data_IF_388357372350
#
_entry.id   IF_388357372350
#
_cell.length_a   1.000
_cell.length_b   1.000
_cell.length_c   1.000
_cell.angle_alpha   90.00
_cell.angle_beta   90.00
_cell.angle_gamma   90.00
#
_symmetry.space_group_name_H-M   'P 1'
#
loop_
_entity.id
_entity.type
_entity.pdbx_description
1 polymer ?
#
# COMPACT_ATOMS: atom_id res chain seq x y z
N UNK A 1 -2.23 11.88 29.53
CA UNK A 1 -1.28 11.93 28.26
C UNK A 1 -2.69 11.65 26.88
N UNK A 2 -2.97 12.01 26.27
CA UNK A 2 -3.56 12.08 25.08
C UNK A 2 -3.27 10.33 24.26
N UNK A 3 -4.70 9.58 24.20
CA UNK A 3 -4.29 8.50 22.81
C UNK A 3 -4.87 8.81 21.87
N UNK A 4 -3.84 8.64 21.00
CA UNK A 4 -5.00 7.97 19.78
C UNK A 4 -5.12 7.07 19.64
N UNK A 5 -6.23 6.87 18.93
CA UNK A 5 -6.96 5.64 18.10
C UNK A 5 -6.52 5.40 17.00
N UNK A 6 -6.11 4.86 16.51
CA UNK A 6 -5.81 4.44 15.01
C UNK A 6 -6.28 3.24 14.05
N UNK A 7 -7.14 3.06 13.50
CA UNK A 7 -7.90 2.14 12.89
C UNK A 7 -6.70 1.63 11.45
N UNK A 8 -7.17 0.39 11.36
CA UNK A 8 -6.18 -0.41 10.41
C UNK A 8 -7.02 -2.05 9.95
N UNK A 9 -6.72 -2.52 9.06
CA UNK A 9 -7.07 -3.98 8.73
C UNK A 9 -5.98 -4.67 9.58
N UNK A 10 -4.91 -4.90 9.67
CA UNK A 10 -3.84 -5.40 10.36
C UNK A 10 -3.83 -6.96 9.22
N UNK A 11 -4.03 -6.83 8.11
CA UNK A 11 -4.08 -7.79 6.92
C UNK A 11 -3.53 -7.95 5.96
N UNK A 12 -2.98 -6.49 5.76
CA UNK A 12 -2.59 -5.80 4.57
C UNK A 12 -0.55 -5.21 4.60
N UNK A 13 0.06 -6.62 4.68
CA UNK A 13 1.27 -6.26 4.47
C UNK A 13 1.84 -5.74 2.66
N UNK A 14 2.66 -4.81 2.70
CA UNK A 14 3.63 -4.61 4.14
C UNK A 14 3.07 -3.19 4.87
N UNK A 15 1.69 -2.74 4.35
CA UNK A 15 1.55 -1.87 5.40
C UNK A 15 0.99 -1.77 6.39
N UNK A 16 0.14 -2.37 7.00
CA UNK A 16 0.08 -3.62 8.08
C UNK A 16 -0.35 -4.90 8.49
N UNK A 17 0.27 -5.31 9.41
CA UNK A 17 0.03 -7.06 9.45
C UNK A 17 -0.28 -7.39 10.76
N UNK A 18 -0.90 -8.42 11.51
CA UNK A 18 -0.68 -8.89 12.50
C UNK A 18 0.50 -10.07 13.08
N UNK A 19 1.20 -9.68 13.92
CA UNK A 19 2.02 -10.77 14.50
C UNK A 19 1.90 -11.13 15.70
N UNK A 20 2.48 -12.39 16.52
CA UNK A 20 1.92 -13.05 17.80
C UNK A 20 2.93 -12.54 18.44
N UNK A 21 3.73 -11.65 18.55
CA UNK A 21 4.84 -11.10 19.30
C UNK A 21 5.29 -9.55 19.07
N UNK A 22 5.46 -8.92 20.02
CA UNK A 22 5.99 -7.68 20.14
C UNK A 22 7.43 -7.31 19.33
N UNK A 23 8.21 -8.03 18.47
CA UNK A 23 9.33 -8.17 16.96
C UNK A 23 9.48 -6.99 16.94
N UNK A 24 10.47 -6.25 16.39
CA UNK A 24 10.67 -5.24 15.98
C UNK A 24 10.04 -4.00 16.23
N UNK A 25 9.09 -4.00 17.48
CA UNK A 25 8.44 -2.90 17.74
C UNK A 25 7.55 -3.11 17.66
N UNK A 26 6.63 -3.95 17.25
CA UNK A 26 5.30 -4.27 17.19
C UNK A 26 4.34 -3.77 18.32
N UNK A 27 3.05 -3.01 18.00
CA UNK A 27 2.19 -2.70 19.01
C UNK A 27 0.80 -2.94 19.32
N UNK A 28 0.44 -3.25 20.40
CA UNK A 28 -0.68 -4.45 20.41
C UNK A 28 -1.89 -3.92 20.21
N UNK A 29 -2.54 -5.17 19.14
CA UNK A 29 -3.70 -4.54 19.11
C UNK A 29 -4.81 -4.83 20.29
N UNK A 30 -5.70 -3.90 19.75
CA UNK A 30 -6.82 -3.15 21.34
C UNK A 30 -7.37 -4.34 21.21
N UNK A 31 -7.85 -4.93 22.52
CA UNK A 31 -8.85 -6.60 22.74
C UNK A 31 -7.90 -7.45 22.33
N UNK A 32 -6.81 -7.55 21.80
CA UNK A 32 -6.49 -8.92 21.62
C UNK A 32 -4.88 -9.21 21.91
N UNK A 33 -4.42 -10.11 21.78
CA UNK A 33 -3.06 -11.12 22.69
C UNK A 33 -2.55 -10.16 21.61
N UNK A 34 -2.50 -10.35 19.94
CA UNK A 34 -1.86 -10.56 18.77
C UNK A 34 -1.12 -8.84 18.63
N UNK A 35 -0.25 -8.73 17.58
CA UNK A 35 0.41 -7.36 17.69
C UNK A 35 0.01 -6.98 16.15
N UNK A 36 0.12 -5.74 15.87
CA UNK A 36 0.08 -4.83 14.45
C UNK A 36 1.71 -4.06 14.39
N UNK A 37 2.08 -4.90 13.35
CA UNK A 37 3.04 -3.81 12.60
C UNK A 37 2.74 -3.60 11.45
N UNK A 38 4.39 -3.15 10.70
CA UNK A 38 4.07 -2.43 8.99
C UNK A 38 4.40 -1.02 9.03
N UNK A 39 4.41 -0.33 7.85
CA UNK A 39 4.34 0.62 7.74
C UNK A 39 3.44 1.91 8.06
N UNK A 40 1.94 1.36 8.47
CA UNK A 40 1.42 2.27 8.70
C UNK A 40 1.68 2.47 10.30
N UNK A 41 1.85 1.40 11.15
CA UNK A 41 2.44 1.05 12.37
C UNK A 41 3.36 2.09 12.90
N UNK A 42 4.56 1.94 11.92
CA UNK A 42 6.34 3.24 12.29
C UNK A 42 5.62 4.10 11.99
N UNK A 43 4.50 4.32 10.97
CA UNK A 43 4.13 5.84 11.13
C UNK A 43 3.35 6.41 12.01
N UNK A 44 2.41 5.33 12.53
CA UNK A 44 1.51 5.62 13.85
C UNK A 44 2.29 6.14 15.06
N UNK A 45 3.69 5.58 15.31
CA UNK A 45 4.41 5.21 16.32
C UNK A 45 5.26 6.66 16.28
N UNK A 46 5.46 7.18 15.18
CA UNK A 46 6.26 8.20 14.77
C UNK A 46 5.26 9.66 15.12
N UNK A 47 4.37 9.44 14.80
CA UNK A 47 3.07 10.65 15.13
C UNK A 47 2.94 10.61 16.49
N UNK A 48 2.62 9.82 17.48
CA UNK A 48 2.48 9.51 18.58
C UNK A 48 3.66 10.03 19.27
N UNK A 49 4.99 9.66 18.90
CA UNK A 49 6.19 10.17 19.22
C UNK A 49 6.23 11.54 19.23
N UNK A 50 6.01 12.08 18.64
CA UNK A 50 6.34 13.16 18.02
C UNK A 50 5.04 14.66 18.54
N UNK A 51 3.94 14.10 18.79
CA UNK A 51 3.24 14.77 19.42
C UNK A 51 2.73 14.78 20.75
N UNK A 52 3.45 13.38 21.52
CA UNK A 52 3.34 13.29 23.02
C UNK A 52 1.93 12.42 23.02
N UNK A 53 1.83 11.72 22.01
CA UNK A 53 0.80 10.86 21.98
C UNK A 53 0.87 9.56 22.98
N UNK A 54 -0.01 8.44 23.03
CA UNK A 54 -0.35 7.52 23.41
C UNK A 54 -0.78 6.87 22.02
N UNK A 55 -0.49 4.94 21.78
CA UNK A 55 -0.86 4.91 20.54
C UNK A 55 -1.81 3.29 21.21
N UNK A 56 -3.07 3.70 20.47
CA UNK A 56 -4.18 2.23 20.25
C UNK A 56 -4.51 1.79 18.83
N UNK A 57 -3.96 0.80 18.50
CA UNK A 57 -4.10 0.00 17.50
C UNK A 57 -5.59 -0.63 17.80
N UNK A 58 -6.59 -0.20 16.73
CA UNK A 58 -8.06 -0.72 16.52
C UNK A 58 -7.61 -1.51 15.35
N UNK A 59 -8.08 -2.98 15.07
CA UNK A 59 -8.06 -3.61 13.88
C UNK A 59 -9.82 -3.44 13.46
N UNK A 60 -9.74 -3.01 12.49
CA UNK A 60 -11.48 -3.14 12.08
C UNK A 60 -11.38 -4.13 10.27
N UNK A 61 -12.07 -4.46 10.07
CA UNK A 61 -12.29 -5.03 8.49
C UNK A 61 -12.31 -3.66 7.64
N UNK A 62 -11.89 -3.63 6.40
CA UNK A 62 -11.43 -2.53 5.34
C UNK A 62 -12.83 -2.16 5.02
N UNK A 63 -14.07 -2.22 5.08
CA UNK A 63 -15.65 -1.47 5.23
C UNK A 63 -15.76 -1.01 6.34
N UNK A 64 -15.09 -1.53 7.34
CA UNK A 64 -15.72 -0.62 8.06
C UNK A 64 -14.93 0.59 8.94
N UNK A 65 -13.74 0.83 8.16
CA UNK A 65 -12.71 2.09 8.36
C UNK A 65 -13.16 3.08 8.17
N UNK A 66 -14.21 3.62 6.90
CA UNK A 66 -14.43 5.00 7.10
C UNK A 66 -15.46 5.05 7.84
N UNK A 67 -16.80 4.42 8.26
CA UNK A 67 -17.59 4.48 8.89
C UNK A 67 -17.14 4.77 10.24
N UNK A 68 -16.12 4.23 11.05
CA UNK A 68 -15.44 4.23 12.50
C UNK A 68 -14.71 5.77 12.44
N UNK A 69 -14.26 6.11 11.73
CA UNK A 69 -13.72 7.76 11.76
C UNK A 69 -14.44 8.62 11.35
N UNK A 70 -15.98 8.27 10.55
CA UNK A 70 -16.82 9.10 10.75
C UNK A 70 -17.82 9.47 11.62
N UNK A 71 -17.87 8.13 12.89
CA UNK A 71 -18.65 8.30 13.71
C UNK A 71 -17.70 9.09 15.20
N UNK A 72 -16.39 9.26 14.53
CA UNK A 72 -15.84 9.18 15.64
C UNK A 72 -15.01 8.16 16.94
N UNK A 73 -15.43 6.88 16.09
CA UNK A 73 -15.45 5.62 17.22
C UNK A 73 -13.57 5.36 17.22
N UNK A 74 -13.24 5.68 16.63
CA UNK A 74 -10.98 6.11 15.99
C UNK A 74 -10.95 7.61 15.87
N UNK A 75 -9.87 8.12 15.91
CA UNK A 75 -9.71 9.34 15.75
C UNK A 75 -8.88 9.28 14.38
N UNK A 76 -8.36 8.27 13.67
CA UNK A 76 -8.21 8.29 11.95
C UNK A 76 -7.89 7.04 11.72
N UNK A 77 -7.17 6.99 10.51
CA UNK A 77 -7.44 5.72 10.09
C UNK A 77 -6.05 5.82 9.34
N UNK A 78 -5.01 5.10 9.49
CA UNK A 78 -3.43 4.77 8.51
C UNK A 78 -3.83 3.12 8.35
N UNK A 79 -3.87 3.21 6.77
CA UNK A 79 -4.42 1.78 6.51
C UNK A 79 -4.23 1.60 5.14
N UNK A 80 -2.87 2.46 4.55
CA UNK A 80 -2.74 1.86 3.08
C UNK A 80 -3.81 2.31 2.24
N UNK A 81 -4.45 3.71 2.60
CA UNK A 81 -5.85 3.76 2.04
C UNK A 81 -5.87 5.00 0.96
N UNK A 82 -6.18 4.75 0.00
CA UNK A 82 -6.30 5.83 -0.91
C UNK A 82 -6.61 7.07 -0.97
N UNK A 83 -6.45 8.25 -1.31
CA UNK A 83 -6.86 9.83 -1.48
C UNK A 83 -7.52 9.82 -2.74
N UNK A 84 -9.20 9.14 -2.48
CA UNK A 84 -9.79 9.34 -3.45
C UNK A 84 -10.84 10.50 -3.59
N UNK A 85 -11.73 11.09 -4.44
CA UNK A 85 -12.12 12.09 -4.38
C UNK A 85 -13.65 11.36 -3.85
N UNK A 86 -14.14 10.19 -3.90
CA UNK A 86 -15.13 9.78 -3.08
C UNK A 86 -15.05 9.30 -1.80
N UNK A 87 -13.75 9.36 -1.08
CA UNK A 87 -13.73 9.03 0.17
C UNK A 87 -13.45 10.34 0.93
N UNK A 88 -12.94 11.69 0.08
CA UNK A 88 -12.92 12.98 0.63
C UNK A 88 -14.34 13.80 0.95
N UNK A 89 -15.55 13.08 0.53
CA UNK A 89 -16.77 13.21 0.95
C UNK A 89 -17.07 12.86 2.31
N UNK A 90 -16.50 12.33 2.69
CA UNK A 90 -17.07 11.38 3.92
C UNK A 90 -16.24 11.68 5.03
N UNK A 91 -14.89 11.90 4.69
CA UNK A 91 -13.82 12.11 5.74
C UNK A 91 -12.46 13.39 4.98
N UNK A 92 -11.49 13.75 5.90
CA UNK A 92 -10.81 14.65 5.51
C UNK A 92 -9.10 13.73 5.31
N UNK A 93 -8.43 13.74 4.74
CA UNK A 93 -7.01 13.47 4.34
C UNK A 93 -5.80 14.31 4.70
N UNK A 94 -5.07 13.78 5.11
CA UNK A 94 -3.68 14.55 5.42
C UNK A 94 -3.49 14.27 4.04
N UNK A 95 -1.99 15.55 3.82
CA UNK A 95 -0.72 15.04 2.78
C UNK A 95 -0.86 13.82 2.55
N UNK A 96 -0.18 13.33 1.30
CA UNK A 96 0.46 11.34 1.58
C UNK A 96 1.95 11.47 2.20
N UNK A 97 1.25 10.25 2.74
CA UNK A 97 2.48 9.84 3.73
C UNK A 97 3.17 8.28 2.83
N UNK A 98 2.69 8.61 1.52
CA UNK A 98 3.29 7.32 1.26
C UNK A 98 2.51 7.64 -0.48
N UNK A 99 3.97 7.11 -1.86
CA UNK A 99 3.17 7.36 -3.02
C UNK A 99 3.64 5.66 -3.59
N UNK A 100 2.30 5.47 -3.77
CA UNK A 100 2.35 3.91 -4.30
C UNK A 100 2.41 3.93 -5.85
N UNK A 101 3.18 4.29 -6.61
CA UNK A 101 3.53 3.75 -7.86
C UNK A 101 2.87 2.75 -8.51
N UNK A 102 2.49 2.83 -9.56
CA UNK A 102 2.14 1.30 -10.24
C UNK A 102 3.46 0.80 -11.13
N UNK A 103 3.93 -0.65 -10.71
CA UNK A 103 4.71 -1.12 -11.45
C UNK A 103 4.57 -2.39 -12.19
N UNK A 104 5.34 -2.94 -12.49
CA UNK A 104 4.99 -4.38 -13.38
C UNK A 104 6.44 -5.37 -13.20
N UNK A 105 6.00 -6.14 -12.52
CA UNK A 105 6.75 -8.01 -12.60
C UNK A 105 6.90 -8.74 -13.57
N UNK A 106 7.97 -8.80 -14.02
CA UNK A 106 8.38 -9.78 -15.12
C UNK A 106 9.45 -10.92 -14.96
N UNK A 107 9.77 -11.78 -15.17
CA UNK A 107 10.74 -12.72 -14.90
C UNK A 107 12.02 -12.15 -15.60
N UNK A 108 13.43 -11.93 -14.66
CA UNK A 108 14.20 -11.60 -14.93
C UNK A 108 15.34 -11.89 -16.39
N UNK A 109 15.01 -13.25 -16.50
CA UNK A 109 15.35 -13.86 -17.79
C UNK A 109 14.65 -14.19 -18.64
N UNK A 110 13.25 -13.47 -18.95
CA UNK A 110 12.42 -13.40 -19.48
C UNK A 110 12.23 -12.11 -20.93
N UNK A 111 11.33 -12.47 -21.35
CA UNK A 111 11.31 -11.59 -23.08
C UNK A 111 11.34 -9.79 -22.39
N UNK A 112 10.64 -9.98 -21.66
CA UNK A 112 10.32 -8.40 -20.84
C UNK A 112 11.12 -7.62 -19.84
N UNK A 113 12.51 -8.37 -19.58
CA UNK A 113 13.02 -8.08 -18.49
C UNK A 113 13.74 -6.36 -18.79
N UNK A 114 14.07 -6.06 -20.19
CA UNK A 114 14.56 -5.05 -20.38
C UNK A 114 13.28 -4.05 -20.89
N UNK A 115 12.14 -3.83 -20.70
CA UNK A 115 11.44 -3.13 -21.02
C UNK A 115 11.36 -1.80 -20.22
N UNK A 116 11.53 -0.84 -21.16
CA UNK A 116 11.33 0.42 -20.42
C UNK A 116 10.13 1.31 -20.28
N UNK A 117 9.06 1.11 -21.05
CA UNK A 117 7.98 1.33 -20.94
C UNK A 117 7.18 0.57 -20.89
N UNK A 118 5.57 1.01 -21.45
CA UNK A 118 4.53 0.36 -21.36
C UNK A 118 4.54 -0.26 -22.63
N UNK A 119 5.00 0.44 -23.87
CA UNK A 119 4.59 0.22 -25.30
C UNK A 119 5.79 -1.20 -25.53
N UNK A 120 6.71 -1.25 -24.37
CA UNK A 120 7.83 -2.16 -24.88
C UNK A 120 7.31 -3.23 -24.11
N UNK A 121 5.83 -3.62 -23.79
CA UNK A 121 5.30 -4.78 -22.98
C UNK A 121 4.07 -5.41 -24.11
N UNK A 122 4.34 -4.84 -25.03
CA UNK A 122 3.19 -5.06 -26.50
C UNK A 122 3.34 -6.27 -26.39
N UNK A 123 2.01 -7.30 -27.11
CA UNK A 123 1.83 -8.57 -26.77
C UNK A 123 2.16 -9.31 -25.92
N UNK A 124 2.37 -8.77 -24.49
CA UNK A 124 2.63 -9.60 -23.45
C UNK A 124 1.70 -10.54 -22.70
N UNK A 125 1.28 -11.30 -22.23
CA UNK A 125 0.53 -12.25 -21.84
C UNK A 125 0.42 -11.91 -20.30
N UNK A 126 -0.67 -11.35 -19.78
CA UNK A 126 -0.28 -10.59 -18.66
C UNK A 126 -1.58 -11.00 -17.58
N UNK A 127 -1.28 -10.84 -16.18
CA UNK A 127 -2.53 -10.76 -15.33
C UNK A 127 -2.78 -9.52 -14.31
N UNK A 128 -3.57 -9.43 -13.29
CA UNK A 128 -3.08 -8.80 -12.00
C UNK A 128 -4.66 -9.22 -11.14
N UNK A 129 -4.52 -8.46 -10.07
CA UNK A 129 -5.62 -8.74 -8.95
C UNK A 129 -6.87 -8.21 -9.25
N UNK A 130 -7.84 -8.84 -8.96
CA UNK A 130 -9.57 -8.61 -9.41
C UNK A 130 -9.62 -7.45 -8.33
N UNK A 131 -10.48 -6.36 -9.16
CA UNK A 131 -11.34 -5.32 -8.00
C UNK A 131 -10.21 -4.11 -7.83
N UNK A 132 -8.97 -4.21 -8.91
CA UNK A 132 -8.25 -3.20 -8.73
C UNK A 132 -8.09 -2.47 -9.90
N UNK A 133 -7.40 -1.20 -9.87
CA UNK A 133 -7.13 -0.18 -11.07
C UNK A 133 -5.89 -0.98 -12.17
N UNK A 134 -5.44 -1.53 -11.20
CA UNK A 134 -4.52 -2.20 -11.81
C UNK A 134 -4.59 -3.09 -13.17
N UNK A 135 -5.98 -4.20 -13.07
CA UNK A 135 -6.28 -4.97 -13.49
C UNK A 135 -7.04 -4.09 -14.87
N UNK A 136 -8.09 -3.25 -14.11
CA UNK A 136 -9.32 -2.39 -14.75
C UNK A 136 -8.77 -1.46 -15.88
N UNK A 137 -7.69 -0.78 -15.40
CA UNK A 137 -7.04 0.29 -15.81
C UNK A 137 -5.22 0.24 -16.71
N UNK A 138 -5.08 -0.15 -15.95
CA UNK A 138 -3.41 -0.59 -16.39
C UNK A 138 -3.20 -1.45 -17.44
N UNK A 139 -3.95 -3.19 -17.37
CA UNK A 139 -3.47 -3.27 -18.28
C UNK A 139 -4.07 -3.36 -19.60
N UNK A 140 -5.60 -2.78 -19.95
CA UNK A 140 -5.56 -2.47 -21.33
C UNK A 140 -4.90 -1.15 -21.84
N UNK A 141 -3.84 -0.85 -21.10
CA UNK A 141 -3.45 0.33 -22.06
C UNK A 141 -2.20 -0.31 -22.90
N UNK A 142 -1.80 -1.58 -22.68
CA UNK A 142 -0.68 -2.55 -22.73
C UNK A 142 -1.43 -2.70 -24.12
N UNK A 143 -0.88 -2.39 -25.41
CA UNK A 143 -1.05 -2.44 -27.26
C UNK A 143 -0.48 -4.21 -27.17
N UNK A 144 -1.82 -4.73 -27.60
CA UNK A 144 -2.11 -6.55 -28.10
C UNK A 144 -2.27 -6.97 -26.65
N UNK A 145 -2.16 -6.43 -25.77
CA UNK A 145 -1.74 -7.51 -24.26
C UNK A 145 -3.01 -8.75 -24.56
N UNK A 146 -2.84 -9.96 -24.23
CA UNK A 146 -3.46 -10.79 -24.12
C UNK A 146 -3.61 -10.76 -22.48
N UNK A 147 -4.73 -10.26 -21.98
CA UNK A 147 -4.96 -10.16 -20.83
C UNK A 147 -5.87 -11.59 -20.24
N UNK A 148 -5.26 -12.42 -19.35
CA UNK A 148 -6.11 -13.05 -18.42
C UNK A 148 -6.98 -13.28 -17.95
N UNK A 149 -7.77 -13.95 -17.38
CA UNK A 149 -8.85 -13.32 -16.10
C UNK A 149 -7.83 -13.06 -15.09
N UNK A 150 -8.92 -12.66 -14.28
CA UNK A 150 -8.21 -11.79 -12.65
C UNK A 150 -7.91 -13.13 -11.71
N UNK A 151 -6.78 -12.46 -11.25
CA UNK A 151 -6.19 -13.21 -9.98
C UNK A 151 -7.25 -13.13 -8.51
N UNK A 152 -7.91 -13.61 -7.70
CA UNK A 152 -8.37 -13.54 -6.69
C UNK A 152 -7.62 -12.45 -5.04
N UNK A 153 -6.86 -12.62 -5.54
CA UNK A 153 -5.68 -12.09 -4.51
C UNK A 153 -3.96 -11.78 -4.97
N UNK A 154 -3.42 -11.16 -4.03
CA UNK A 154 -1.82 -10.82 -4.44
C UNK A 154 -1.29 -12.31 -4.47
N UNK A 155 -1.64 -12.83 -3.66
CA UNK A 155 -0.79 -14.31 -3.55
C UNK A 155 -0.23 -14.70 -4.79
N UNK A 156 -1.90 -15.32 -5.00
CA UNK A 156 -2.19 -15.99 -6.74
C UNK A 156 -1.72 -15.01 -8.02
N UNK A 157 -1.94 -14.20 -7.88
CA UNK A 157 -1.19 -13.31 -8.91
C UNK A 157 0.47 -13.27 -9.04
N UNK A 158 0.71 -13.50 -8.06
CA UNK A 158 2.47 -13.63 -7.87
C UNK A 158 2.48 -15.26 -8.57
N UNK A 159 1.56 -16.35 -7.61
CA UNK A 159 2.18 -17.83 -8.45
C UNK A 159 1.90 -17.73 -10.08
N UNK A 160 1.20 -16.87 -10.34
CA UNK A 160 0.66 -16.49 -12.01
C UNK A 160 1.73 -16.75 -12.91
N UNK A 161 2.63 -15.68 -12.22
CA UNK A 161 3.95 -14.98 -12.99
C UNK A 161 4.68 -16.34 -12.53
N UNK A 162 5.19 -16.85 -11.55
CA UNK A 162 6.11 -17.80 -10.79
C UNK A 162 5.75 -18.86 -11.83
N UNK A 163 5.08 -19.19 -11.85
CA UNK A 163 4.53 -20.66 -12.53
C UNK A 163 4.66 -20.73 -14.36
N UNK A 164 4.88 -19.34 -14.56
CA UNK A 164 4.65 -19.16 -16.12
C UNK A 164 3.38 -18.86 -16.43
N UNK A 165 2.50 -18.81 -15.97
CA UNK A 165 1.24 -19.18 -16.78
C UNK A 165 0.70 -17.08 -17.24
N UNK A 166 1.72 -16.22 -17.07
CA UNK A 166 1.51 -15.49 -17.08
C UNK A 166 3.12 -15.05 -17.49
N UNK A 167 3.42 -13.62 -17.67
CA UNK A 167 4.66 -13.21 -18.33
C UNK A 167 4.97 -11.98 -17.80
N UNK A 168 4.17 -11.59 -17.21
CA UNK A 168 4.02 -10.07 -16.34
C UNK A 168 2.69 -10.34 -15.32
N UNK A 169 2.79 -9.39 -14.44
CA UNK A 169 1.74 -9.12 -13.27
C UNK A 169 2.14 -7.28 -13.22
N UNK A 170 0.42 -6.69 -13.09
CA UNK A 170 0.78 -5.12 -12.88
C UNK A 170 0.15 -4.97 -11.29
N UNK A 171 1.10 -4.37 -10.37
CA UNK A 171 0.40 -3.71 -9.27
C UNK A 171 1.31 -2.53 -8.89
N UNK A 172 0.91 -2.57 -7.55
CA UNK A 172 1.69 -1.13 -7.10
C UNK A 172 2.83 -1.47 -6.31
N UNK A 173 3.75 -0.62 -6.24
CA UNK A 173 4.89 -0.26 -5.37
C UNK A 173 5.65 -1.53 -4.85
N UNK A 174 4.88 -1.26 -3.09
CA UNK A 174 5.01 -2.11 -2.42
C UNK A 174 4.66 -3.59 -2.33
N UNK A 175 4.22 -3.51 -2.98
CA UNK A 175 3.45 -5.45 -3.28
C UNK A 175 4.65 -5.68 -4.29
N UNK A 176 4.99 -5.12 -5.47
CA UNK A 176 6.37 -5.29 -5.51
C UNK A 176 7.43 -5.86 -5.59
N UNK A 177 7.67 -4.63 -4.43
CA UNK A 177 9.31 -4.39 -3.60
C UNK A 177 9.34 -5.77 -3.02
N UNK A 178 8.12 -6.12 -2.22
CA UNK A 178 8.09 -7.38 -1.83
C UNK A 178 8.20 -8.71 -2.46
N UNK A 179 7.35 -8.49 -3.37
CA UNK A 179 7.64 -9.83 -4.51
C UNK A 179 9.04 -10.06 -4.74
N UNK A 180 9.27 -9.12 -4.89
CA UNK A 180 11.21 -9.43 -5.59
C UNK A 180 11.69 -9.83 -4.32
N UNK A 181 11.10 -10.02 -3.23
CA UNK A 181 12.13 -10.48 -1.71
C UNK A 181 11.33 -11.97 -2.22
N UNK A 182 10.33 -12.42 -1.98
CA UNK A 182 9.71 -13.28 -1.75
C UNK A 182 10.37 -14.16 -3.44
N UNK A 183 10.14 -13.55 -4.43
CA UNK A 183 10.90 -14.33 -5.78
C UNK A 183 12.04 -13.58 -5.92
N UNK A 184 13.27 -14.31 -5.69
CA UNK A 184 14.43 -13.44 -6.77
C UNK A 184 14.19 -13.24 -7.97
N UNK A 185 13.80 -14.32 -8.63
CA UNK A 185 13.73 -14.66 -9.97
C UNK A 185 12.86 -13.38 -10.69
N UNK A 186 11.99 -12.51 -9.87
CA UNK A 186 11.40 -11.45 -10.27
C UNK A 186 12.02 -10.25 -10.30
N UNK A 187 11.73 -9.49 -11.46
CA UNK A 187 12.71 -8.47 -11.95
C UNK A 187 10.85 -7.13 -12.20
N UNK A 188 11.38 -5.96 -11.27
CA UNK A 188 10.78 -5.07 -10.80
C UNK A 188 10.91 -3.80 -11.82
N UNK A 189 9.71 -3.25 -12.97
CA UNK A 189 9.82 -2.49 -14.31
C UNK A 189 9.25 -1.02 -13.30
N UNK A 190 9.66 -0.25 -13.31
CA UNK A 190 9.25 0.88 -12.35
C UNK A 190 9.61 1.90 -14.22
N UNK A 191 7.84 2.56 -14.55
CA UNK A 191 8.03 3.44 -15.28
C UNK A 191 7.90 4.83 -14.98
N UNK A 192 7.97 4.79 -13.44
CA UNK A 192 7.02 6.26 -13.40
C UNK A 192 8.47 7.43 -13.52
N UNK A 193 7.82 8.66 -14.04
CA UNK A 193 8.80 9.68 -14.06
C UNK A 193 8.81 9.94 -15.36
N UNK A 194 8.50 8.72 -16.08
CA UNK A 194 8.74 8.66 -17.75
C UNK A 194 7.44 8.74 -18.54
N UNK A 195 7.36 8.95 -19.95
CA UNK A 195 6.60 9.17 -20.75
C UNK A 195 6.09 8.08 -21.05
N UNK A 196 6.85 7.11 -20.82
CA UNK A 196 6.08 5.63 -21.47
C UNK A 196 5.49 4.59 -20.22
N UNK A 197 5.27 5.94 -18.78
CA UNK A 197 4.42 4.82 -17.93
C UNK A 197 2.98 4.66 -18.32
N UNK A 198 2.23 4.03 -17.35
CA UNK A 198 1.05 4.01 -16.94
C UNK A 198 0.14 5.25 -17.16
N UNK A 199 -1.01 5.50 -17.47
CA UNK A 199 -1.68 6.60 -17.24
C UNK A 199 -3.01 6.60 -15.86
N UNK A 200 -2.48 7.08 -14.69
CA UNK A 200 -3.80 7.07 -13.58
C UNK A 200 -3.55 8.42 -13.31
N UNK A 201 -4.08 8.51 -12.14
CA UNK A 201 -4.83 9.64 -11.45
C UNK A 201 -3.79 9.60 -10.65
N UNK A 202 -3.67 10.98 -9.52
CA UNK A 202 -2.79 10.63 -8.53
C UNK A 202 -3.87 9.77 -7.30
N UNK A 203 -5.23 9.82 -7.56
CA UNK A 203 -5.92 9.42 -6.73
C UNK A 203 -5.47 8.14 -6.72
N UNK A 204 -4.74 7.35 -7.55
CA UNK A 204 -4.60 5.74 -7.34
C UNK A 204 -3.63 5.62 -6.96
N UNK A 205 -2.43 6.63 -6.57
CA UNK A 205 -0.87 6.21 -6.26
C UNK A 205 -0.81 6.76 -4.42
N UNK A 206 -1.68 7.74 -4.71
CA UNK A 206 -0.99 9.04 -3.09
C UNK A 206 -2.04 8.53 -2.01
N UNK A 207 -1.11 7.85 -1.00
CA UNK A 207 -1.78 6.92 0.07
C UNK A 207 -1.61 8.09 1.54
N UNK A 208 -3.12 8.57 2.06
CA UNK A 208 -3.40 9.52 2.95
C UNK A 208 -3.51 8.81 4.55
N UNK A 209 -3.71 9.82 5.63
CA UNK A 209 -4.01 9.18 6.84
C UNK A 209 -5.81 10.12 6.76
N UNK A 210 -6.83 9.36 6.38
CA UNK A 210 -7.84 9.95 7.03
C UNK A 210 -8.36 10.58 9.07
N UNK A 211 -9.05 11.58 8.69
CA UNK A 211 -9.89 12.03 10.10
C UNK A 211 -11.10 12.25 9.77
N UNK A 212 -11.93 12.22 10.67
CA UNK A 212 -13.13 13.31 10.67
C UNK A 212 -13.02 14.65 10.07
N UNK A 213 -13.93 14.30 8.96
CA UNK A 213 -14.67 15.50 8.45
C UNK A 213 -14.65 16.69 9.00
N UNK A 214 -14.43 18.06 9.39
CA UNK A 214 -14.30 18.65 9.83
C UNK A 214 -13.07 19.13 11.13
N UNK A 215 -12.18 17.68 11.45
CA UNK A 215 -11.28 17.95 12.52
C UNK A 215 -10.22 18.52 12.39
N UNK A 216 -10.07 19.96 11.72
CA UNK A 216 -9.09 20.57 11.18
C UNK A 216 -7.88 20.56 12.50
N UNK A 217 -8.13 20.55 13.76
CA UNK A 217 -7.51 20.65 14.48
C UNK A 217 -5.85 19.17 14.76
N UNK A 218 -6.57 18.07 14.65
CA UNK A 218 -6.16 16.55 14.39
C UNK A 218 -5.50 16.48 12.68
N UNK A 219 -5.66 17.37 12.18
CA UNK A 219 -5.68 16.79 11.05
C UNK A 219 -4.53 18.24 10.21
N UNK A 220 -4.37 19.24 11.06
CA UNK A 220 -3.29 20.23 11.15
C UNK A 220 -1.99 19.65 11.98
N UNK A 221 -2.20 18.56 12.70
CA UNK A 221 -0.94 17.68 13.64
C UNK A 221 -0.68 16.75 13.09
N UNK A 222 -1.21 15.94 12.57
CA UNK A 222 -0.60 15.00 11.60
C UNK A 222 -0.24 15.59 10.63
N UNK A 223 -0.61 16.88 9.54
CA UNK A 223 0.19 17.40 8.57
C UNK A 223 1.47 18.04 9.21
N UNK A 224 1.69 18.35 10.08
CA UNK A 224 2.92 19.02 10.79
C UNK A 224 4.11 17.74 10.88
N UNK A 225 3.42 16.33 11.13
CA UNK A 225 4.67 15.81 11.28
C UNK A 225 5.26 15.32 9.75
N UNK A 226 3.89 15.31 9.09
CA UNK A 226 4.43 14.79 7.53
C UNK A 226 5.17 15.62 7.06
N UNK A 227 5.26 16.95 6.92
CA UNK A 227 5.92 18.11 6.60
C UNK A 227 7.53 17.49 6.69
N UNK A 228 7.50 17.40 7.83
CA UNK A 228 9.04 17.07 8.27
C UNK A 228 9.49 15.41 7.57
N UNK A 229 8.97 14.90 6.88
CA UNK A 229 9.34 14.22 6.37
C UNK A 229 9.50 14.67 4.93
N UNK A 230 10.63 13.58 4.21
CA UNK A 230 10.75 13.63 2.61
C UNK A 230 10.81 12.16 2.11
N UNK A 231 10.39 12.22 0.54
CA UNK A 231 10.33 11.01 -0.44
C UNK A 231 11.01 9.80 0.24
N UNK A 232 12.24 10.24 0.36
CA UNK A 232 13.59 9.16 0.74
C UNK A 232 13.02 8.80 2.50
N UNK A 233 12.62 9.12 3.31
CA UNK A 233 12.52 8.67 4.55
C UNK A 233 11.00 8.16 4.70
N UNK A 234 9.99 8.31 3.28
CA UNK A 234 9.09 6.74 3.04
C UNK A 234 9.79 5.70 2.84
N UNK A 235 10.12 6.02 1.35
CA UNK A 235 10.79 4.83 0.76
C UNK A 235 11.74 4.14 2.49
N UNK A 236 12.83 4.40 2.72
CA UNK A 236 13.46 3.21 3.97
C UNK A 236 12.44 3.09 4.88
N UNK A 237 11.12 3.58 5.22
CA UNK A 237 10.12 3.43 6.11
C UNK A 237 9.45 2.08 5.36
N UNK A 238 9.73 1.98 4.29
CA UNK A 238 8.29 0.88 3.48
C UNK A 238 9.77 -0.53 3.33
N UNK A 239 11.40 0.04 3.15
CA UNK A 239 12.12 -0.51 2.93
C UNK A 239 12.34 -1.82 4.30
N UNK A 240 12.62 -0.96 5.38
CA UNK A 240 12.16 -1.66 6.66
C UNK A 240 10.92 -2.52 6.92
N UNK A 241 10.17 -1.57 6.56
CA UNK A 241 8.72 -2.92 6.88
C UNK A 241 8.77 -3.76 5.74
N UNK A 242 9.04 -3.79 4.67
CA UNK A 242 9.09 -5.44 3.96
C UNK A 242 10.19 -6.24 4.44
N UNK A 243 11.09 -5.35 4.87
CA UNK A 243 12.36 -6.60 5.37
C UNK A 243 12.28 -7.11 6.49
N UNK A 244 11.02 -6.83 7.69
CA UNK A 244 10.43 -7.63 8.44
C UNK A 244 9.12 -7.93 8.17
N UNK A 245 8.50 -7.98 7.20
CA UNK A 245 7.30 -8.23 7.22
C UNK A 245 6.83 -10.02 7.41
N UNK A 246 5.80 -10.81 7.40
CA UNK A 246 5.87 -11.64 7.72
C UNK A 246 6.07 -12.69 6.42
N UNK A 247 6.46 -13.71 6.04
CA UNK A 247 6.72 -13.94 4.64
C UNK A 247 5.01 -15.34 4.61
N UNK A 248 4.32 -14.32 3.61
CA UNK A 248 2.88 -14.96 3.45
C UNK A 248 3.00 -16.35 3.18
N UNK A 249 2.33 -17.20 4.11
CA UNK A 249 2.10 -18.54 3.43
C UNK A 249 1.17 -18.91 2.51
#
# INVERSE_FOLDING_TARGET
KKTLKVAMECSYAPYNWTQPDDSNGAVPISGSSDYAYGYDVMMAKKICDELGYDLEIVKLDWDSLVPAVQSGKVDCVIAGQSITSERQQMVDFTEPYYYASIITLVKSDGDYADAKSVADLKGVTCTSQQNTIWYDSCLPQIEDANILPAQESAPAMLVALESGKCDAVVTDMPTGMAACVAYPDFKLLDFSGTDGDFEVSDEDINIGISVQKGNTELLDALNSVLDKMTEDDYKEMMDEAISVQPLSE
#
